data_IF_539651826089
#
_entry.id   IF_539651826089
#
_cell.length_a   1.000
_cell.length_b   1.000
_cell.length_c   1.000
_cell.angle_alpha   90.00
_cell.angle_beta   90.00
_cell.angle_gamma   90.00
#
_symmetry.space_group_name_H-M   'P 1'
#
loop_
_entity.id
_entity.type
_entity.pdbx_description
1 polymer ?
#
# COMPACT_ATOMS: atom_id res chain seq x y z
N UNK A 1 -80.60 41.81 -22.07
CA UNK A 1 -80.04 42.33 -20.46
C UNK A 1 -79.35 43.68 -21.33
N UNK A 2 -78.11 43.47 -21.05
CA UNK A 2 -77.17 45.17 -21.57
C UNK A 2 -77.68 46.26 -22.49
N UNK A 3 -78.23 45.33 -23.13
CA UNK A 3 -79.16 46.40 -24.27
C UNK A 3 -80.64 47.04 -23.72
N UNK A 4 -81.39 46.47 -22.87
CA UNK A 4 -82.31 47.22 -22.85
C UNK A 4 -81.73 48.03 -21.40
N UNK A 5 -80.70 48.26 -20.76
CA UNK A 5 -79.77 49.26 -19.80
C UNK A 5 -79.58 50.62 -20.15
N UNK A 6 -79.05 49.81 -22.02
CA UNK A 6 -78.55 51.33 -22.43
C UNK A 6 -80.00 51.96 -23.40
N UNK A 7 -80.70 51.40 -23.31
CA UNK A 7 -82.54 52.37 -23.58
C UNK A 7 -83.41 53.05 -22.35
N UNK A 8 -83.69 52.52 -21.48
CA UNK A 8 -83.85 53.15 -20.44
C UNK A 8 -83.50 53.29 -19.54
N UNK A 9 -82.07 53.65 -19.08
CA UNK A 9 -81.50 53.85 -18.51
C UNK A 9 -80.98 53.31 -17.04
N UNK A 10 -80.63 53.42 -16.12
CA UNK A 10 -80.54 52.99 -14.74
C UNK A 10 -81.49 53.15 -13.79
N UNK A 11 -82.27 53.87 -14.15
CA UNK A 11 -83.63 54.26 -13.18
C UNK A 11 -84.64 53.24 -13.40
N UNK A 12 -84.59 52.35 -14.42
CA UNK A 12 -85.81 51.24 -14.28
C UNK A 12 -85.08 50.08 -13.67
N UNK A 13 -83.66 49.82 -13.52
CA UNK A 13 -83.36 48.56 -13.12
C UNK A 13 -83.69 48.30 -11.91
N UNK A 14 -84.78 47.08 -11.71
CA UNK A 14 -85.03 46.27 -10.63
C UNK A 14 -84.06 45.20 -9.95
N UNK A 15 -83.56 45.26 -9.10
CA UNK A 15 -82.48 43.71 -8.50
C UNK A 15 -82.72 42.82 -8.63
N UNK A 16 -84.05 42.53 -9.18
CA UNK A 16 -84.90 40.61 -9.60
C UNK A 16 -85.22 41.05 -10.91
N UNK A 17 -85.05 41.77 -12.00
CA UNK A 17 -85.23 41.51 -13.19
C UNK A 17 -84.53 40.19 -13.70
N UNK A 18 -83.72 39.88 -13.47
CA UNK A 18 -82.65 38.41 -13.70
C UNK A 18 -83.05 37.57 -13.46
N UNK A 19 -83.86 37.29 -12.20
CA UNK A 19 -84.59 35.87 -11.96
C UNK A 19 -85.72 35.34 -12.29
N UNK A 20 -85.92 34.37 -12.74
CA UNK A 20 -87.07 33.82 -13.30
C UNK A 20 -88.34 33.83 -12.08
N UNK A 21 -89.77 34.41 -13.02
CA UNK A 21 -90.43 34.82 -12.18
C UNK A 21 -91.35 33.68 -11.24
N UNK A 22 -90.85 32.78 -11.12
CA UNK A 22 -91.20 31.42 -10.29
C UNK A 22 -90.30 31.56 -9.22
N UNK A 23 -88.90 31.84 -9.42
CA UNK A 23 -87.97 31.84 -8.70
C UNK A 23 -87.58 32.92 -7.78
N UNK A 24 -88.61 34.22 -7.81
CA UNK A 24 -88.74 35.48 -7.71
C UNK A 24 -88.86 35.35 -5.81
N UNK A 25 -87.91 35.58 -4.88
CA UNK A 25 -88.29 35.14 -3.16
C UNK A 25 -89.84 35.92 -2.98
N UNK A 26 -90.87 35.63 -2.47
CA UNK A 26 -91.43 36.47 -1.43
C UNK A 26 -90.95 37.31 -0.36
N UNK A 27 -90.28 38.62 -0.77
CA UNK A 27 -89.57 38.96 0.52
C UNK A 27 -90.83 40.06 1.17
N UNK A 28 -91.18 39.47 2.34
CA UNK A 28 -91.93 40.38 3.52
C UNK A 28 -91.33 41.33 3.75
N UNK A 29 -92.05 42.45 3.70
CA UNK A 29 -91.37 43.88 3.97
C UNK A 29 -90.57 43.56 4.95
N UNK A 30 -89.57 43.96 4.77
CA UNK A 30 -88.35 44.13 6.52
C UNK A 30 -88.66 45.10 7.10
N UNK A 31 -88.80 44.88 8.55
CA UNK A 31 -88.94 45.76 9.46
C UNK A 31 -87.73 47.09 9.46
N UNK A 32 -88.00 48.09 9.86
CA UNK A 32 -87.48 49.41 9.79
C UNK A 32 -86.35 49.02 10.98
N UNK A 33 -86.52 48.59 11.89
CA UNK A 33 -85.57 47.58 13.27
C UNK A 33 -84.24 46.76 12.02
N UNK A 34 -84.30 46.16 11.28
CA UNK A 34 -83.23 45.34 10.71
C UNK A 34 -82.56 46.04 10.01
N UNK A 35 -83.00 47.43 8.86
CA UNK A 35 -82.19 48.01 8.32
C UNK A 35 -81.23 49.05 9.65
N UNK A 36 -81.91 49.34 10.57
CA UNK A 36 -81.03 50.07 11.60
C UNK A 36 -79.80 48.99 11.96
N UNK A 37 -79.84 48.31 12.32
CA UNK A 37 -78.86 47.13 12.15
C UNK A 37 -78.29 46.68 11.72
N UNK A 38 -78.22 46.35 10.24
CA UNK A 38 -77.50 46.06 8.89
C UNK A 38 -76.36 47.04 8.78
N UNK A 39 -77.33 48.71 8.95
CA UNK A 39 -76.41 49.23 9.07
C UNK A 39 -75.65 50.25 10.07
N UNK A 40 -75.38 49.49 10.86
CA UNK A 40 -74.86 49.91 12.02
C UNK A 40 -75.43 51.23 12.76
N UNK A 41 -76.58 51.99 12.62
CA UNK A 41 -76.95 52.92 13.44
C UNK A 41 -76.85 52.93 14.84
N UNK A 42 -76.83 51.71 15.29
CA UNK A 42 -76.34 51.71 16.75
C UNK A 42 -74.88 52.44 16.63
N UNK A 43 -74.63 53.58 17.27
CA UNK A 43 -73.43 54.40 18.11
C UNK A 43 -72.16 53.46 18.58
N UNK A 44 -72.40 52.48 18.79
CA UNK A 44 -71.78 51.71 19.93
C UNK A 44 -70.07 51.30 18.83
N UNK A 45 -70.99 50.06 18.08
CA UNK A 45 -70.40 49.18 17.27
C UNK A 45 -69.03 49.19 16.35
N UNK A 46 -69.11 50.08 15.66
CA UNK A 46 -68.20 50.82 14.96
C UNK A 46 -67.51 52.18 15.01
N UNK A 47 -65.91 52.25 15.91
CA UNK A 47 -65.54 53.59 16.28
C UNK A 47 -64.38 53.99 14.90
N UNK A 48 -63.92 54.91 14.48
CA UNK A 48 -63.34 55.61 13.45
C UNK A 48 -61.69 55.01 13.57
N UNK A 49 -61.54 54.65 14.64
CA UNK A 49 -60.34 53.85 14.82
C UNK A 49 -60.21 52.00 14.65
N UNK A 50 -61.03 51.60 14.38
CA UNK A 50 -61.38 50.06 14.29
C UNK A 50 -61.14 50.19 12.50
N UNK A 51 -62.14 51.02 11.81
CA UNK A 51 -62.25 51.76 10.66
C UNK A 51 -60.83 51.84 10.32
N UNK A 52 -59.91 52.36 10.57
CA UNK A 52 -58.59 52.99 9.94
C UNK A 52 -57.67 51.78 10.13
N UNK A 53 -57.76 51.21 11.41
CA UNK A 53 -57.45 49.93 11.87
C UNK A 53 -57.03 48.44 10.66
N UNK A 54 -58.74 48.54 10.19
CA UNK A 54 -58.99 47.46 9.34
C UNK A 54 -58.80 47.75 8.04
N UNK A 55 -58.95 48.96 7.22
CA UNK A 55 -58.43 49.62 6.39
C UNK A 55 -56.61 49.63 6.03
N UNK A 56 -55.89 49.76 6.71
CA UNK A 56 -54.53 49.43 6.87
C UNK A 56 -53.90 48.25 7.07
N UNK A 57 -54.76 47.42 7.74
CA UNK A 57 -54.19 46.03 7.83
C UNK A 57 -54.67 45.28 6.31
N UNK A 58 -55.60 45.94 5.81
CA UNK A 58 -56.41 44.99 4.49
C UNK A 58 -55.46 45.49 3.49
N UNK A 59 -55.11 46.84 3.61
CA UNK A 59 -54.00 47.62 2.16
C UNK A 59 -52.12 47.05 2.59
N UNK A 60 -52.06 47.03 3.51
CA UNK A 60 -50.89 46.31 4.02
C UNK A 60 -50.67 44.32 3.59
N UNK A 61 -52.03 43.92 3.44
CA UNK A 61 -51.61 42.79 3.65
C UNK A 61 -51.99 42.54 2.04
N UNK A 62 -52.61 43.56 0.99
CA UNK A 62 -52.98 43.39 -0.15
C UNK A 62 -51.77 43.83 -1.05
N UNK A 63 -50.75 44.98 -0.47
CA UNK A 63 -49.72 45.31 -1.33
C UNK A 63 -48.66 44.28 -1.24
N UNK A 64 -48.58 43.43 0.23
CA UNK A 64 -47.55 42.42 0.19
C UNK A 64 -47.89 41.29 -0.59
N UNK A 65 -49.16 41.01 -0.63
CA UNK A 65 -49.42 39.85 -2.14
C UNK A 65 -49.16 40.27 -3.30
N UNK A 66 -49.29 41.39 -3.30
CA UNK A 66 -49.16 42.09 -5.19
C UNK A 66 -47.64 41.92 -5.42
N UNK A 67 -46.97 42.67 -3.88
CA UNK A 67 -45.14 42.64 -4.76
C UNK A 67 -44.79 41.56 -4.39
N UNK A 68 -45.04 40.46 -3.73
CA UNK A 68 -45.08 38.73 -4.02
C UNK A 68 -44.87 38.55 -5.04
N UNK A 69 -46.20 38.48 -5.52
CA UNK A 69 -46.96 37.65 -6.78
C UNK A 69 -46.01 38.93 -8.23
N UNK A 70 -45.68 39.99 -7.67
CA UNK A 70 -44.55 41.02 -8.73
C UNK A 70 -43.43 40.50 -8.68
N UNK A 71 -42.57 40.16 -7.99
CA UNK A 71 -41.38 39.78 -7.33
C UNK A 71 -41.06 38.33 -8.24
N UNK A 72 -42.34 37.62 -8.14
CA UNK A 72 -41.74 36.53 -8.53
C UNK A 72 -42.19 36.67 -9.70
N UNK A 73 -42.38 37.36 -10.84
CA UNK A 73 -42.48 37.83 -12.04
C UNK A 73 -41.46 38.56 -12.93
N UNK A 74 -41.12 39.61 -12.14
CA UNK A 74 -39.75 40.11 -12.49
C UNK A 74 -38.67 39.96 -12.52
N UNK A 75 -38.49 39.09 -11.55
CA UNK A 75 -36.94 38.71 -11.15
C UNK A 75 -37.70 36.82 -11.86
N UNK A 76 -36.89 36.92 -12.89
CA UNK A 76 -37.10 35.19 -13.84
C UNK A 76 -35.96 34.46 -12.65
N UNK A 77 -36.49 33.43 -12.47
CA UNK A 77 -35.76 32.08 -12.06
C UNK A 77 -34.54 32.60 -12.41
N UNK A 78 -33.22 32.44 -11.94
CA UNK A 78 -32.08 32.08 -12.95
C UNK A 78 -31.97 30.58 -13.73
N UNK A 79 -32.36 29.98 -14.77
CA UNK A 79 -32.32 28.75 -15.05
C UNK A 79 -31.69 27.64 -14.14
N UNK A 80 -32.15 27.32 -13.43
CA UNK A 80 -31.13 26.49 -12.05
C UNK A 80 -30.70 24.98 -13.25
N UNK A 81 -31.51 24.96 -13.99
CA UNK A 81 -31.37 23.98 -14.90
C UNK A 81 -29.83 24.25 -15.25
N UNK A 82 -30.03 24.89 -15.70
CA UNK A 82 -28.46 25.67 -16.42
C UNK A 82 -27.27 25.71 -15.86
N UNK A 83 -27.85 26.00 -14.86
CA UNK A 83 -26.24 26.16 -13.99
C UNK A 83 -26.23 24.87 -13.13
N UNK A 84 -27.11 24.51 -13.23
CA UNK A 84 -26.88 23.08 -12.78
C UNK A 84 -26.01 21.91 -13.26
N UNK A 85 -26.41 22.19 -14.88
CA UNK A 85 -25.55 21.52 -15.63
C UNK A 85 -23.91 21.84 -16.01
N UNK A 86 -24.13 23.13 -15.68
CA UNK A 86 -22.70 23.52 -16.01
C UNK A 86 -21.84 22.77 -14.63
N UNK A 87 -22.29 22.84 -13.48
CA UNK A 87 -21.62 22.47 -12.43
C UNK A 87 -21.55 20.80 -12.63
N UNK A 88 -22.59 20.46 -12.93
CA UNK A 88 -22.25 18.58 -13.25
C UNK A 88 -21.16 18.46 -14.46
N UNK A 89 -20.81 19.45 -15.48
CA UNK A 89 -19.97 18.94 -16.22
C UNK A 89 -18.74 19.41 -15.79
N UNK A 90 -18.33 20.23 -15.17
CA UNK A 90 -17.52 20.91 -14.09
C UNK A 90 -16.96 19.54 -13.19
N UNK A 91 -17.84 19.04 -12.61
CA UNK A 91 -17.53 18.18 -11.41
C UNK A 91 -17.20 16.94 -12.88
N UNK A 92 -17.88 16.33 -13.96
CA UNK A 92 -17.29 15.22 -14.44
C UNK A 92 -15.86 15.29 -15.00
N UNK A 93 -15.45 17.01 -15.50
CA UNK A 93 -14.01 16.86 -15.72
C UNK A 93 -12.99 17.14 -14.89
N UNK A 94 -13.45 17.27 -13.78
CA UNK A 94 -12.53 17.07 -12.19
C UNK A 94 -12.45 15.77 -11.76
N UNK A 95 -13.79 14.73 -11.86
CA UNK A 95 -13.31 13.24 -11.59
C UNK A 95 -12.72 13.29 -12.84
N UNK A 96 -12.79 12.82 -14.05
CA UNK A 96 -11.98 12.21 -14.70
C UNK A 96 -10.46 12.95 -15.05
N UNK A 97 -10.20 14.20 -14.78
CA UNK A 97 -8.81 14.30 -14.53
C UNK A 97 -7.79 13.84 -12.97
N UNK A 98 -8.91 13.71 -11.91
CA UNK A 98 -8.61 12.79 -11.02
C UNK A 98 -8.47 11.44 -11.19
N UNK A 99 -9.25 10.58 -11.95
CA UNK A 99 -9.04 9.47 -12.33
C UNK A 99 -7.80 9.30 -13.10
N UNK A 100 -7.56 10.08 -14.03
CA UNK A 100 -6.11 9.92 -14.87
C UNK A 100 -4.61 10.26 -13.93
N UNK A 101 -5.11 11.40 -12.96
CA UNK A 101 -4.04 10.90 -12.24
C UNK A 101 -3.69 10.37 -11.30
N UNK A 102 -4.77 9.34 -10.54
CA UNK A 102 -4.57 8.43 -9.73
C UNK A 102 -4.03 7.24 -10.38
N UNK A 103 -4.85 6.83 -11.47
CA UNK A 103 -3.93 6.01 -12.84
C UNK A 103 -2.35 6.22 -13.01
N UNK A 104 -2.21 7.46 -13.39
CA UNK A 104 -0.67 7.80 -13.37
C UNK A 104 0.54 7.44 -12.30
N UNK A 105 -0.28 8.29 -11.06
CA UNK A 105 0.67 7.92 -9.64
C UNK A 105 0.54 6.57 -9.60
N UNK A 106 -0.50 5.41 -9.64
CA UNK A 106 -0.36 3.92 -9.96
C UNK A 106 0.78 3.25 -10.51
N UNK A 107 0.86 4.27 -11.41
CA UNK A 107 1.62 3.65 -12.93
C UNK A 107 2.86 3.66 -12.39
N UNK A 108 3.61 4.93 -11.98
CA UNK A 108 4.53 5.54 -11.28
C UNK A 108 5.25 4.74 -10.16
N UNK A 109 4.23 4.62 -8.87
CA UNK A 109 4.80 4.18 -8.19
C UNK A 109 4.80 2.43 -8.78
N UNK A 110 4.42 1.81 -9.48
CA UNK A 110 4.57 0.33 -10.15
C UNK A 110 5.90 0.66 -10.70
N UNK A 111 6.02 1.22 -11.58
CA UNK A 111 7.39 1.16 -12.42
C UNK A 111 9.00 1.69 -11.82
N UNK A 112 8.28 2.52 -10.67
CA UNK A 112 9.48 2.83 -9.41
C UNK A 112 9.90 1.55 -8.98
N UNK A 113 8.93 0.69 -8.11
CA UNK A 113 9.37 -0.36 -7.31
C UNK A 113 9.72 -1.58 -8.74
N UNK A 114 9.36 -1.57 -9.56
CA UNK A 114 9.67 -2.94 -10.65
C UNK A 114 11.30 -2.39 -10.93
N UNK A 115 11.57 -1.28 -10.88
CA UNK A 115 13.01 -1.01 -11.12
C UNK A 115 14.19 -0.93 -9.67
N UNK A 116 13.58 -0.99 -9.00
CA UNK A 116 13.81 -0.89 -7.50
C UNK A 116 14.24 -2.88 -7.08
N UNK A 117 13.35 -3.64 -7.86
CA UNK A 117 13.31 -5.15 -7.40
C UNK A 117 14.45 -5.36 -8.63
N UNK A 118 14.84 -4.93 -9.85
CA UNK A 118 15.84 -5.27 -11.14
C UNK A 118 16.93 -5.09 -10.75
N UNK A 119 17.30 -3.52 -10.58
CA UNK A 119 18.56 -3.57 -9.31
C UNK A 119 18.82 -4.44 -8.07
N UNK A 120 17.90 -5.21 -7.45
CA UNK A 120 18.08 -5.62 -6.20
C UNK A 120 18.54 -7.27 -7.29
N UNK A 121 17.86 -7.57 -8.08
CA UNK A 121 18.31 -9.09 -8.80
C UNK A 121 19.34 -8.91 -8.91
N UNK A 122 19.99 -7.53 -9.91
CA UNK A 122 21.24 -7.51 -11.05
C UNK A 122 22.68 -7.62 -9.39
N UNK A 123 22.29 -6.93 -8.37
CA UNK A 123 23.08 -7.20 -7.04
C UNK A 123 23.16 -8.44 -6.62
N UNK A 124 22.73 -9.57 -6.51
CA UNK A 124 22.58 -10.54 -6.27
C UNK A 124 22.82 -11.72 -7.66
N UNK A 125 22.77 -11.61 -8.29
CA UNK A 125 23.51 -12.19 -9.57
C UNK A 125 25.00 -11.93 -9.63
N UNK A 126 24.92 -10.22 -9.65
CA UNK A 126 26.41 -9.61 -9.38
C UNK A 126 27.69 -10.21 -8.37
N UNK A 127 27.12 -10.54 -7.11
CA UNK A 127 27.39 -11.07 -5.88
C UNK A 127 27.69 -12.20 -6.13
N UNK A 128 26.57 -13.24 -6.47
CA UNK A 128 26.64 -14.96 -7.02
C UNK A 128 28.08 -15.04 -8.70
N UNK A 129 28.21 -14.17 -8.75
CA UNK A 129 29.12 -14.25 -10.01
C UNK A 129 30.32 -14.19 -9.45
N UNK A 130 30.42 -12.91 -8.50
CA UNK A 130 31.63 -13.01 -7.59
C UNK A 130 32.35 -14.46 -6.62
N UNK A 131 31.37 -14.90 -6.07
CA UNK A 131 31.26 -16.13 -5.25
C UNK A 131 31.81 -17.28 -6.17
N UNK A 132 31.34 -17.29 -6.65
CA UNK A 132 31.78 -18.16 -8.06
C UNK A 132 33.10 -18.24 -9.03
N UNK A 133 33.24 -17.01 -9.16
CA UNK A 133 34.44 -17.10 -9.16
C UNK A 133 35.86 -17.37 -8.00
N UNK A 134 35.48 -16.76 -7.13
CA UNK A 134 36.53 -17.09 -5.58
C UNK A 134 36.33 -19.00 -5.56
N UNK A 135 34.93 -19.09 -5.90
CA UNK A 135 35.02 -20.98 -5.89
C UNK A 135 36.18 -21.27 -6.97
N UNK A 136 35.86 -21.14 -7.85
CA UNK A 136 36.71 -21.49 -9.00
C UNK A 136 37.99 -21.15 -8.39
N UNK A 137 38.61 -20.03 -8.32
CA UNK A 137 39.90 -20.25 -7.60
C UNK A 137 40.82 -20.99 -6.65
N UNK A 138 39.90 -20.93 -5.54
CA UNK A 138 40.24 -21.90 -4.76
C UNK A 138 39.81 -23.38 -5.09
N UNK A 139 39.13 -23.83 -5.75
CA UNK A 139 39.20 -25.44 -6.48
C UNK A 139 40.26 -25.32 -7.14
N UNK A 140 41.02 -24.28 -7.86
CA UNK A 140 42.43 -24.73 -8.88
C UNK A 140 43.19 -24.63 -7.85
N UNK A 141 43.76 -23.65 -6.87
CA UNK A 141 44.81 -23.79 -5.55
C UNK A 141 44.75 -25.15 -5.27
N UNK A 142 43.43 -25.56 -4.46
CA UNK A 142 43.35 -27.12 -4.12
C UNK A 142 43.95 -28.04 -5.28
N UNK A 143 43.67 -28.39 -6.29
CA UNK A 143 44.44 -28.93 -7.50
C UNK A 143 46.06 -29.02 -6.92
N UNK A 144 46.45 -27.27 -7.40
CA UNK A 144 47.73 -27.33 -7.17
C UNK A 144 48.70 -27.92 -6.03
N UNK A 145 47.52 -27.39 -4.65
CA UNK A 145 48.17 -27.67 -3.64
C UNK A 145 48.20 -29.94 -3.45
N UNK A 146 47.34 -30.15 -3.74
CA UNK A 146 47.68 -31.49 -3.88
C UNK A 146 48.42 -32.19 -4.50
N UNK A 147 49.60 -31.23 -5.06
CA UNK A 147 50.83 -32.28 -5.91
C UNK A 147 51.95 -31.79 -5.26
N UNK A 148 51.95 -30.80 -3.92
CA UNK A 148 52.69 -30.57 -2.98
C UNK A 148 53.12 -31.65 -1.81
N UNK A 149 54.40 -31.75 -1.78
CA UNK A 149 54.96 -32.35 -0.32
C UNK A 149 54.62 -31.18 0.90
N UNK A 150 54.50 -32.52 2.16
CA UNK A 150 53.86 -31.26 3.58
C UNK A 150 55.17 -30.46 3.60
N UNK A 151 55.88 -30.25 3.22
CA UNK A 151 57.36 -29.21 3.48
C UNK A 151 56.25 -28.29 2.52
N UNK A 152 56.32 -28.08 1.35
CA UNK A 152 56.14 -27.16 0.07
C UNK A 152 54.32 -26.64 1.07
N UNK A 153 53.79 -27.16 0.85
CA UNK A 153 52.83 -26.90 2.03
C UNK A 153 52.54 -26.13 2.87
N UNK A 154 53.60 -26.51 3.72
CA UNK A 154 53.44 -25.49 5.07
C UNK A 154 54.67 -24.21 4.72
N UNK A 155 55.38 -24.31 3.43
CA UNK A 155 55.94 -23.20 3.10
C UNK A 155 54.90 -22.24 2.38
N UNK A 156 54.12 -23.02 1.60
CA UNK A 156 52.96 -21.94 1.16
C UNK A 156 51.89 -21.63 1.99
N UNK A 157 51.53 -22.18 3.43
CA UNK A 157 51.07 -21.78 3.92
C UNK A 157 51.55 -20.24 5.06
N UNK A 158 53.21 -19.82 5.08
CA UNK A 158 53.77 -18.58 5.27
C UNK A 158 53.77 -17.72 4.36
N UNK A 159 52.96 -17.89 3.11
CA UNK A 159 53.42 -17.16 2.29
C UNK A 159 52.22 -15.74 2.63
N UNK A 160 50.60 -16.14 3.15
CA UNK A 160 49.78 -14.88 3.31
C UNK A 160 48.71 -15.82 3.87
N UNK A 161 47.87 -14.99 4.78
CA UNK A 161 46.94 -14.88 5.17
C UNK A 161 45.46 -16.07 3.99
N UNK A 162 45.68 -15.66 3.12
CA UNK A 162 44.44 -16.96 2.14
C UNK A 162 45.19 -17.87 2.04
N UNK A 163 46.41 -18.08 2.00
CA UNK A 163 47.05 -18.83 1.67
C UNK A 163 46.94 -20.09 2.48
N UNK A 164 47.06 -19.69 4.06
CA UNK A 164 47.28 -20.48 5.28
C UNK A 164 45.81 -21.17 5.29
N UNK A 165 45.05 -20.15 5.31
CA UNK A 165 43.30 -20.97 4.90
C UNK A 165 43.21 -21.94 4.08
N UNK A 166 43.82 -22.27 2.74
CA UNK A 166 43.53 -22.79 1.57
C UNK A 166 44.50 -24.32 1.99
N UNK A 167 45.75 -24.08 2.31
CA UNK A 167 46.41 -25.24 3.18
C UNK A 167 46.04 -25.97 3.60
N UNK A 168 44.56 -25.33 4.89
CA UNK A 168 44.29 -25.71 6.06
C UNK A 168 42.79 -26.70 5.40
N UNK A 169 42.35 -26.66 3.86
CA UNK A 169 41.50 -27.47 3.51
C UNK A 169 41.51 -29.25 3.60
N UNK A 170 40.71 -29.42 4.57
CA UNK A 170 40.61 -31.18 5.44
C UNK A 170 41.05 -32.28 4.05
N UNK A 171 40.46 -31.52 2.76
CA UNK A 171 40.55 -32.55 1.37
C UNK A 171 42.22 -33.00 1.18
N UNK A 172 43.30 -31.54 1.25
CA UNK A 172 44.37 -31.84 1.21
C UNK A 172 45.66 -32.57 1.96
N UNK A 173 44.81 -33.14 3.30
CA UNK A 173 45.90 -33.82 4.21
C UNK A 173 44.46 -35.48 4.20
N UNK A 174 43.78 -35.92 3.09
CA UNK A 174 43.56 -37.49 2.94
C UNK A 174 45.13 -38.41 2.95
N UNK A 175 45.82 -37.85 2.35
CA UNK A 175 47.06 -38.83 2.05
C UNK A 175 48.25 -37.98 2.55
N UNK A 176 49.18 -38.24 3.57
CA UNK A 176 49.96 -37.57 3.96
C UNK A 176 51.28 -38.30 3.80
N UNK A 177 52.42 -37.83 3.57
CA UNK A 177 53.68 -38.27 3.40
C UNK A 177 55.19 -37.75 4.40
N UNK A 178 55.12 -38.21 4.94
CA UNK A 178 56.43 -37.91 5.50
C UNK A 178 57.47 -37.96 5.35
N UNK A 179 57.79 -39.07 3.99
CA UNK A 179 59.03 -39.60 4.10
C UNK A 179 59.83 -38.05 3.54
N UNK A 180 59.38 -37.44 2.67
CA UNK A 180 59.81 -35.91 2.21
C UNK A 180 60.74 -35.09 3.30
N UNK A 181 59.85 -35.30 4.73
CA UNK A 181 60.73 -34.50 5.98
C UNK A 181 61.13 -35.21 6.93
N UNK A 182 61.54 -36.62 6.55
CA UNK A 182 62.04 -37.64 7.29
C UNK A 182 62.89 -37.22 8.47
N UNK A 183 64.17 -36.16 7.44
CA UNK A 183 65.30 -35.65 8.96
C UNK A 183 65.39 -34.81 9.70
N UNK A 184 64.02 -33.71 9.45
CA UNK A 184 63.69 -32.89 10.01
C UNK A 184 62.63 -32.68 10.49
N UNK A 185 61.51 -33.42 10.85
CA UNK A 185 60.54 -33.85 11.18
C UNK A 185 60.62 -34.60 12.86
N UNK A 186 60.07 -33.81 14.13
CA UNK A 186 59.66 -34.59 15.13
C UNK A 186 58.67 -35.62 15.28
N UNK A 187 58.75 -36.04 16.40
CA UNK A 187 57.55 -36.87 16.63
C UNK A 187 56.26 -35.85 17.17
N UNK A 188 56.98 -34.79 17.99
CA UNK A 188 55.82 -33.68 18.14
C UNK A 188 55.51 -33.06 17.56
N UNK A 189 55.69 -32.94 16.23
CA UNK A 189 55.16 -32.01 14.95
C UNK A 189 54.19 -33.29 14.56
N UNK A 190 54.48 -34.74 13.75
CA UNK A 190 53.86 -35.86 13.29
C UNK A 190 52.33 -35.52 14.17
N UNK A 191 52.63 -35.74 15.82
CA UNK A 191 51.52 -35.99 16.47
C UNK A 191 50.39 -35.08 16.40
N UNK A 192 50.66 -33.21 16.51
CA UNK A 192 50.28 -32.09 16.21
C UNK A 192 49.71 -32.50 14.70
N UNK A 193 50.10 -32.61 13.94
CA UNK A 193 49.65 -32.17 12.23
C UNK A 193 48.41 -33.59 12.11
N UNK A 194 48.26 -34.65 13.25
CA UNK A 194 47.64 -35.93 13.09
C UNK A 194 46.53 -35.57 13.90
N UNK A 195 46.52 -34.96 15.15
CA UNK A 195 45.59 -34.76 15.97
C UNK A 195 44.86 -33.10 15.05
N UNK A 196 45.52 -32.64 14.48
CA UNK A 196 44.65 -31.62 13.94
C UNK A 196 44.04 -32.03 12.33
N UNK A 197 44.68 -33.18 12.15
CA UNK A 197 43.79 -33.33 10.63
C UNK A 197 42.80 -34.70 10.85
N UNK A 198 43.02 -35.15 11.86
CA UNK A 198 42.67 -36.98 12.50
C UNK A 198 41.37 -37.17 11.18
N UNK A 199 40.28 -36.45 11.55
CA UNK A 199 39.15 -36.96 10.42
C UNK A 199 38.85 -36.71 9.34
N UNK A 200 40.16 -36.66 8.15
CA UNK A 200 40.46 -36.32 7.10
C UNK A 200 41.72 -37.32 6.79
N UNK A 201 42.63 -37.67 7.69
CA UNK A 201 43.50 -38.36 6.99
C UNK A 201 43.06 -40.22 7.08
N UNK A 202 43.27 -40.43 5.89
CA UNK A 202 43.06 -41.96 4.72
C UNK A 202 44.44 -42.00 4.78
N UNK A 203 45.49 -41.60 4.45
CA UNK A 203 46.78 -42.49 3.91
C UNK A 203 47.81 -41.87 4.91
N UNK A 204 48.59 -42.34 5.36
CA UNK A 204 50.15 -42.33 5.94
C UNK A 204 51.49 -43.35 5.32
N UNK A 205 52.39 -42.36 5.12
CA UNK A 205 53.62 -42.81 4.59
C UNK A 205 54.81 -42.34 5.58
N UNK A 206 55.11 -43.47 6.84
CA UNK A 206 56.16 -42.91 7.78
C UNK A 206 57.49 -43.42 6.81
N UNK A 207 57.63 -43.72 5.29
CA UNK A 207 59.27 -44.38 5.39
C UNK A 207 60.37 -43.51 5.45
N UNK A 208 60.98 -44.24 6.16
CA UNK A 208 62.44 -43.40 6.90
C UNK A 208 62.52 -42.55 7.89
N UNK A 209 61.32 -42.35 8.66
CA UNK A 209 61.40 -41.79 9.68
C UNK A 209 61.14 -42.41 10.77
N UNK A 210 62.07 -42.20 11.55
CA UNK A 210 62.68 -42.52 13.16
C UNK A 210 61.61 -42.27 14.07
N UNK A 211 60.31 -43.00 14.42
CA UNK A 211 59.44 -42.58 15.27
C UNK A 211 59.60 -43.56 16.70
N UNK A 212 59.08 -42.56 17.32
CA UNK A 212 59.25 -43.70 18.99
C UNK A 212 58.49 -44.88 19.12
N UNK A 213 57.99 -45.71 19.92
CA UNK A 213 57.41 -46.63 19.55
C UNK A 213 56.51 -46.29 20.64
N UNK A 214 56.23 -45.09 21.48
CA UNK A 214 55.39 -44.37 22.11
C UNK A 214 54.16 -43.90 21.23
N UNK A 215 55.18 -43.11 20.08
CA UNK A 215 54.03 -42.38 18.88
C UNK A 215 53.49 -43.14 18.27
N UNK A 216 54.57 -44.24 17.80
CA UNK A 216 53.69 -45.41 16.90
C UNK A 216 52.29 -46.19 17.34
N UNK A 217 52.34 -45.65 18.82
CA UNK A 217 50.85 -46.58 19.44
C UNK A 217 50.16 -45.50 19.36
N UNK A 218 50.20 -44.64 19.78
CA UNK A 218 49.17 -43.31 19.56
C UNK A 218 48.40 -42.83 18.30
N UNK A 219 49.11 -43.24 17.33
CA UNK A 219 48.81 -43.11 15.63
C UNK A 219 48.30 -44.21 15.49
N UNK A 220 47.99 -45.40 15.99
CA UNK A 220 47.35 -46.58 15.85
C UNK A 220 46.07 -46.12 16.36
N UNK A 221 45.83 -45.54 17.22
CA UNK A 221 44.77 -45.72 18.36
C UNK A 221 44.03 -44.28 17.01
N UNK A 222 44.69 -43.18 16.85
CA UNK A 222 43.81 -42.14 15.85
C UNK A 222 43.31 -42.51 14.86
N UNK A 223 44.02 -43.47 13.78
CA UNK A 223 43.16 -44.20 12.56
C UNK A 223 43.50 -45.69 12.41
N UNK A 224 41.57 -45.38 12.35
CA UNK A 224 41.45 -46.76 12.72
C UNK A 224 41.65 -47.85 10.96
N UNK A 225 42.05 -47.01 10.15
CA UNK A 225 41.28 -47.53 8.87
C UNK A 225 43.37 -47.61 8.13
N UNK A 226 44.28 -47.74 8.98
CA UNK A 226 45.44 -47.72 7.93
C UNK A 226 45.86 -49.41 8.15
N UNK A 227 45.55 -50.49 7.49
CA UNK A 227 46.46 -52.26 7.34
C UNK A 227 47.07 -51.31 6.55
N UNK A 228 48.61 -51.67 6.42
CA UNK A 228 49.62 -51.69 5.41
C UNK A 228 50.87 -50.42 5.35
N UNK A 229 51.32 -49.97 6.60
CA UNK A 229 52.38 -48.86 7.10
C UNK A 229 53.30 -49.97 7.95
N UNK A 230 53.44 -50.61 8.46
CA UNK A 230 54.26 -51.47 9.80
C UNK A 230 55.19 -52.54 8.96
N UNK A 231 55.65 -52.64 7.79
CA UNK A 231 56.26 -54.08 7.20
C UNK A 231 58.15 -53.56 7.27
N UNK A 232 58.26 -52.25 7.55
CA UNK A 232 59.87 -52.22 7.62
C UNK A 232 60.36 -51.62 8.80
N UNK A 233 59.86 -51.16 10.34
CA UNK A 233 60.52 -51.13 10.83
C UNK A 233 61.20 -52.66 11.96
N UNK A 234 62.20 -52.90 11.38
CA UNK A 234 62.49 -54.59 12.40
C UNK A 234 62.06 -54.57 13.84
N UNK A 235 60.93 -54.03 14.46
CA UNK A 235 60.94 -54.13 16.13
C UNK A 235 59.54 -54.69 16.40
N UNK A 236 59.43 -55.33 15.86
CA UNK A 236 57.77 -56.06 15.93
C UNK A 236 58.72 -58.26 16.23
N UNK A 237 59.72 -58.26 17.16
CA UNK A 237 59.51 -59.10 18.11
C UNK A 237 59.29 -58.66 19.48
N UNK A 238 58.28 -59.93 19.68
CA UNK A 238 57.86 -60.00 21.50
C UNK A 238 56.77 -58.74 22.17
N UNK A 239 55.47 -59.46 21.59
CA UNK A 239 54.63 -58.73 23.27
C UNK A 239 53.27 -57.66 21.91
#
# INVERSE_FOLDING_TARGET
MIIGIMENGLETLLWDMCIDPLMKPKIRRLSETYLEQLFGLDDQLVTPELMIKACTFYTGHLLKTHFYTWREIAIPPINEDELLAEKMEAAIVYDNFRLKKHVLHHWHSYVKNRKEQLRGYGKHVKLLGMLLRTMKVIASFRIIFSYLSIRDLVICGQVNRSWLLMTQMGSLWNGIDFSAVKNIITDKYIMSILQRWRLNVLRLNFRGCVLRLKTLRSVRFMIHTTYNCFSESGLLTNF
#
